data_IF_814341529251
#
_entry.id   IF_814341529251
#
_cell.length_a   1.000
_cell.length_b   1.000
_cell.length_c   1.000
_cell.angle_alpha   90.00
_cell.angle_beta   90.00
_cell.angle_gamma   90.00
#
_symmetry.space_group_name_H-M   'P 1'
#
loop_
_entity.id
_entity.type
_entity.pdbx_description
1 polymer ?
#
# COMPACT_ATOMS: atom_id res chain seq x y z
N UNK A 1 -3.35 -32.37 16.86
CA UNK A 1 -3.31 -31.22 16.10
C UNK A 1 -3.61 -30.13 16.79
N UNK A 2 -1.88 -29.46 17.01
CA UNK A 2 -2.56 -28.04 17.70
C UNK A 2 -2.68 -26.79 16.77
N UNK A 3 -3.77 -26.38 16.93
CA UNK A 3 -4.04 -25.22 16.59
C UNK A 3 -2.59 -24.14 16.15
N UNK A 4 -1.60 -23.68 15.32
CA UNK A 4 -1.12 -22.69 15.27
C UNK A 4 -2.01 -21.26 15.20
N UNK A 5 -1.38 -20.80 16.48
CA UNK A 5 -1.80 -19.25 16.97
C UNK A 5 -1.33 -18.15 15.73
N UNK A 6 -2.38 -17.73 15.07
CA UNK A 6 -1.77 -17.42 13.88
C UNK A 6 -0.91 -15.79 14.85
N UNK A 7 0.38 -15.39 14.46
CA UNK A 7 1.16 -14.65 14.91
C UNK A 7 0.80 -13.12 14.67
N UNK A 8 -0.42 -12.41 15.48
CA UNK A 8 -1.54 -11.02 15.31
C UNK A 8 0.22 -10.51 14.72
N UNK A 9 0.25 -9.68 13.57
CA UNK A 9 0.99 -8.99 13.60
C UNK A 9 0.40 -7.34 13.95
N UNK A 10 0.61 -7.23 15.08
CA UNK A 10 0.72 -6.01 15.92
C UNK A 10 1.33 -4.71 14.81
N UNK A 11 0.28 -4.45 13.83
CA UNK A 11 0.70 -3.11 13.26
C UNK A 11 0.91 -2.00 14.46
N UNK A 12 2.16 -1.05 14.62
CA UNK A 12 2.18 -0.28 15.23
C UNK A 12 2.38 1.64 14.40
N UNK A 13 2.15 2.55 15.08
CA UNK A 13 2.53 3.74 14.40
C UNK A 13 3.83 3.42 13.99
N UNK A 14 3.73 4.07 12.84
CA UNK A 14 5.24 4.25 11.72
C UNK A 14 5.57 3.01 11.04
N UNK A 15 4.58 2.14 11.14
CA UNK A 15 4.85 0.46 10.17
C UNK A 15 4.99 0.93 8.86
N UNK A 16 5.52 0.54 8.13
CA UNK A 16 5.95 0.45 6.67
C UNK A 16 4.60 -0.86 6.35
N UNK A 17 3.27 -0.40 5.58
CA UNK A 17 2.50 -1.72 4.81
C UNK A 17 3.22 -1.78 3.15
N UNK A 18 2.40 -2.80 3.06
CA UNK A 18 1.99 -3.10 1.91
C UNK A 18 0.80 -3.59 0.80
N UNK A 19 -0.07 -2.37 0.52
CA UNK A 19 -1.11 -2.53 0.07
C UNK A 19 -1.58 -2.77 -1.07
N UNK A 20 -2.14 -3.86 -1.38
CA UNK A 20 -2.75 -4.01 -2.66
C UNK A 20 -4.35 -3.45 -2.74
N UNK A 21 -3.89 -2.59 -4.59
CA UNK A 21 -5.30 -2.07 -4.97
C UNK A 21 -5.40 -1.53 -6.74
N UNK A 22 -6.76 -1.89 -6.54
CA UNK A 22 -6.95 -1.35 -8.61
C UNK A 22 -6.72 0.46 -8.27
N UNK A 23 -5.61 0.64 -9.63
CA UNK A 23 -5.71 1.85 -9.97
C UNK A 23 -6.39 2.02 -10.55
N UNK A 24 -7.33 3.31 -10.53
CA UNK A 24 -8.75 4.10 -11.07
C UNK A 24 -8.06 5.20 -11.96
N UNK A 25 -7.27 6.02 -11.77
CA UNK A 25 -6.77 7.08 -12.53
C UNK A 25 -5.37 7.57 -11.96
N UNK A 26 -4.64 7.76 -13.32
CA UNK A 26 -3.21 8.35 -13.00
C UNK A 26 -3.47 10.05 -13.21
N UNK A 27 -2.68 10.77 -12.12
CA UNK A 27 -2.70 12.02 -12.32
C UNK A 27 -0.94 12.30 -12.01
N UNK A 28 -0.67 14.25 -12.79
CA UNK A 28 0.43 14.38 -12.59
C UNK A 28 1.29 13.91 -11.10
N UNK A 29 0.80 14.54 -10.14
CA UNK A 29 1.27 14.75 -8.67
C UNK A 29 0.41 13.27 -8.13
N UNK A 30 -0.69 12.90 -8.43
CA UNK A 30 -1.15 11.70 -7.60
C UNK A 30 -1.28 10.51 -8.05
N UNK A 31 -1.80 9.31 -7.87
CA UNK A 31 -2.78 8.04 -7.95
C UNK A 31 -3.99 8.05 -7.31
N UNK A 32 -4.57 7.49 -7.92
CA UNK A 32 -6.58 7.18 -7.36
C UNK A 32 -6.59 5.66 -7.20
N UNK A 33 -6.38 5.06 -6.01
CA UNK A 33 -6.14 3.80 -6.08
C UNK A 33 -7.89 3.25 -5.42
N UNK A 34 -8.29 2.19 -5.49
CA UNK A 34 -9.30 1.25 -4.98
C UNK A 34 -8.51 0.61 -3.92
N UNK A 35 -9.35 0.41 -2.88
CA UNK A 35 -8.71 -0.12 -1.61
C UNK A 35 -10.11 -0.56 -0.96
N UNK A 36 -10.68 -2.22 -0.92
CA UNK A 36 -11.87 -2.64 0.16
C UNK A 36 -12.73 -1.79 -0.34
N UNK A 37 -13.00 -1.31 -1.51
CA UNK A 37 -14.45 -0.73 -2.07
C UNK A 37 -14.21 0.92 -1.92
N UNK A 38 -13.52 1.62 -1.61
CA UNK A 38 -13.01 2.97 -1.44
C UNK A 38 -11.74 3.47 -1.89
N UNK A 39 -12.26 4.20 -2.74
CA UNK A 39 -10.83 4.80 -3.06
C UNK A 39 -10.09 6.24 -2.34
N UNK A 40 -8.78 6.01 -2.33
CA UNK A 40 -7.78 6.72 -1.70
C UNK A 40 -6.99 7.63 -2.76
N UNK A 41 -5.90 8.56 -2.60
CA UNK A 41 -5.50 9.53 -3.45
C UNK A 41 -3.77 9.10 -2.87
N UNK A 42 -2.85 8.86 -3.19
CA UNK A 42 -1.74 8.68 -3.10
C UNK A 42 -0.51 9.76 -3.51
N UNK A 43 0.16 10.79 -2.74
CA UNK A 43 0.99 11.38 -4.41
C UNK A 43 1.65 10.60 -4.22
N UNK A 44 2.54 10.79 -5.80
CA UNK A 44 3.60 10.25 -6.57
C UNK A 44 4.61 11.47 -6.04
N UNK A 45 5.34 10.81 -4.90
CA UNK A 45 6.55 10.90 -4.49
C UNK A 45 7.71 10.75 -5.74
N UNK A 46 8.38 11.90 -6.45
CA UNK A 46 9.38 11.71 -7.19
C UNK A 46 10.86 10.91 -7.06
N UNK A 47 10.37 10.49 -5.49
CA UNK A 47 11.88 9.45 -4.83
C UNK A 47 11.64 8.35 -5.27
N UNK A 48 10.91 7.54 -6.21
CA UNK A 48 11.54 6.32 -6.86
C UNK A 48 12.89 6.39 -7.52
N UNK A 49 14.13 6.50 -6.64
CA UNK A 49 15.43 6.02 -7.16
C UNK A 49 15.05 4.68 -8.54
N UNK A 50 15.15 5.00 -9.92
CA UNK A 50 15.35 4.01 -10.55
C UNK A 50 16.22 2.96 -10.12
N UNK A 51 15.88 1.84 -9.99
CA UNK A 51 17.03 0.50 -9.89
C UNK A 51 16.47 0.28 -11.48
N UNK A 52 17.62 0.13 -11.90
CA UNK A 52 17.96 -0.27 -13.24
C UNK A 52 18.80 -1.46 -12.78
N UNK A 53 17.43 -2.64 -13.22
CA UNK A 53 18.71 -4.09 -13.05
C UNK A 53 19.37 -4.21 -14.17
#
# INVERSE_FOLDING_TARGET
>A
MKAENQKKDNLSVDSTISLKGIVKAIFKDTIHVQIGGKVISLPINQDTKNLSL
#
